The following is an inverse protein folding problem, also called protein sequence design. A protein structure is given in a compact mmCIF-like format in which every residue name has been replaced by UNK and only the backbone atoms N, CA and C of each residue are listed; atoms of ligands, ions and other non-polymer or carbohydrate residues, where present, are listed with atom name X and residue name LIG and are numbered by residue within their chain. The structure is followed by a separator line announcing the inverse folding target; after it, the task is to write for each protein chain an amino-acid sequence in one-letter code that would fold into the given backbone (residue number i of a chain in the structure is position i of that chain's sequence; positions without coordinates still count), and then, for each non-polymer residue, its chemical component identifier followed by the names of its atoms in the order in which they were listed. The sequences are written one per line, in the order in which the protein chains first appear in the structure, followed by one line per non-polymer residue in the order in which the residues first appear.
data_IF_742128707893
#
_entry.id   IF_742128707893
#
_cell.length_a   1.000
_cell.length_b   1.000
_cell.length_c   1.000
_cell.angle_alpha   90.00
_cell.angle_beta   90.00
_cell.angle_gamma   90.00
#
_symmetry.space_group_name_H-M   'P 1'
#
loop_
_entity.id
_entity.type
_entity.pdbx_description
1 polymer ?
#
# COMPACT_ATOMS: atom_id res chain seq x y z
N UNK A 1 37.41 15.24 31.07
CA UNK A 1 36.29 14.58 30.76
C UNK A 1 36.22 13.85 29.01
N UNK A 2 36.13 13.08 29.16
CA UNK A 2 35.89 12.65 27.36
C UNK A 2 34.58 12.82 27.85
N UNK A 3 33.88 13.38 26.10
CA UNK A 3 33.00 13.88 25.48
C UNK A 3 32.34 12.52 25.19
N UNK A 4 31.36 11.99 25.94
CA UNK A 4 30.46 10.76 25.33
C UNK A 4 30.04 10.50 24.23
N UNK A 5 30.84 9.45 23.53
CA UNK A 5 30.56 9.21 22.03
C UNK A 5 29.27 8.96 21.90
N UNK A 6 28.31 9.49 21.18
CA UNK A 6 27.13 9.13 20.98
C UNK A 6 27.09 7.63 19.61
N UNK A 7 26.91 6.92 20.03
CA UNK A 7 26.86 5.73 19.12
C UNK A 7 26.20 5.80 17.76
N UNK A 8 26.80 6.04 16.52
CA UNK A 8 25.96 5.95 15.57
C UNK A 8 25.01 5.16 15.17
N UNK A 9 23.84 6.02 14.67
CA UNK A 9 22.62 5.38 14.57
C UNK A 9 22.59 3.87 13.93
N UNK A 10 22.00 3.22 14.20
CA UNK A 10 22.05 1.82 14.01
C UNK A 10 20.63 1.08 13.29
N UNK A 11 20.37 1.05 12.03
CA UNK A 11 19.27 0.83 11.15
C UNK A 11 18.97 -0.97 12.07
N UNK A 12 17.47 -1.14 12.02
CA UNK A 12 16.97 -2.50 12.26
C UNK A 12 17.68 -3.62 11.08
N UNK A 13 17.59 -4.74 11.79
CA UNK A 13 18.34 -5.68 10.37
C UNK A 13 17.07 -5.82 9.46
N UNK A 14 15.81 -5.93 9.65
CA UNK A 14 15.26 -6.17 8.61
C UNK A 14 14.69 -4.57 7.79
N UNK A 15 15.51 -3.61 7.87
CA UNK A 15 15.45 -2.61 6.93
C UNK A 15 16.63 -2.89 6.17
N UNK A 16 17.96 -3.67 6.34
CA UNK A 16 18.93 -3.80 5.60
C UNK A 16 18.95 -3.82 4.07
N UNK A 17 18.04 -4.56 3.89
CA UNK A 17 17.96 -4.94 2.32
C UNK A 17 17.09 -3.56 1.94
N UNK A 18 16.43 -2.62 2.74
CA UNK A 18 15.09 -1.97 2.35
C UNK A 18 15.97 -0.90 1.41
N UNK A 19 15.95 -0.17 0.18
CA UNK A 19 16.48 0.78 -0.75
C UNK A 19 14.77 1.50 -0.64
N UNK A 20 15.72 3.24 -0.95
CA UNK A 20 14.89 4.35 -1.52
C UNK A 20 14.07 3.65 -2.49
N UNK A 21 13.30 3.80 -2.85
CA UNK A 21 11.64 3.79 -3.73
C UNK A 21 12.73 4.12 -4.51
N UNK A 22 12.62 3.76 -5.92
CA UNK A 22 13.07 3.75 -7.32
C UNK A 22 12.68 4.82 -7.88
N UNK A 23 11.54 4.54 -7.81
CA UNK A 23 10.21 5.74 -7.94
C UNK A 23 10.58 6.93 -7.96
N UNK A 24 10.77 7.64 -7.05
CA UNK A 24 11.30 8.61 -5.80
C UNK A 24 12.96 8.82 -6.26
N UNK A 25 13.32 8.49 -6.52
CA UNK A 25 14.95 8.70 -7.03
C UNK A 25 14.40 8.71 -8.31
N UNK A 26 14.08 8.11 -9.33
CA UNK A 26 13.77 8.49 -10.66
C UNK A 26 13.12 9.69 -10.79
N UNK A 27 11.83 10.02 -10.01
CA UNK A 27 11.08 11.27 -9.91
C UNK A 27 12.07 12.72 -9.46
N UNK A 28 13.15 12.57 -8.39
CA UNK A 28 14.30 13.27 -8.24
C UNK A 28 14.84 13.68 -9.24
N UNK A 29 15.91 12.54 -9.71
CA UNK A 29 16.26 12.87 -11.10
C UNK A 29 15.85 13.19 -12.21
N UNK A 30 15.03 13.07 -12.53
CA UNK A 30 14.25 13.78 -13.74
C UNK A 30 13.61 15.36 -13.69
N UNK A 31 13.11 15.59 -11.97
CA UNK A 31 13.26 17.25 -11.73
C UNK A 31 14.75 18.29 -11.67
N UNK A 32 15.53 17.63 -11.26
CA UNK A 32 16.97 17.79 -11.17
C UNK A 32 17.20 18.22 -12.95
N UNK A 33 17.59 16.91 -14.07
CA UNK A 33 17.16 17.47 -15.94
C UNK A 33 16.33 18.63 -15.85
N UNK A 34 15.35 18.60 -15.85
CA UNK A 34 13.96 19.82 -15.73
C UNK A 34 14.94 21.02 -15.48
N UNK A 35 15.34 21.30 -13.89
CA UNK A 35 16.46 22.66 -13.83
C UNK A 35 17.24 22.70 -14.73
N UNK A 36 18.16 21.93 -15.09
CA UNK A 36 19.14 21.85 -16.20
C UNK A 36 18.59 22.19 -17.69
N UNK A 37 17.60 22.19 -17.97
CA UNK A 37 17.02 22.76 -19.28
C UNK A 37 16.59 21.72 -20.29
N UNK A 38 16.52 20.67 -19.65
CA UNK A 38 16.40 19.30 -20.14
C UNK A 38 14.85 19.14 -20.49
N UNK A 39 14.06 18.82 -21.52
CA UNK A 39 12.76 18.25 -21.80
C UNK A 39 12.22 16.95 -21.41
N UNK A 40 12.56 17.08 -20.22
CA UNK A 40 12.09 15.42 -19.42
C UNK A 40 10.52 15.70 -19.59
N UNK A 41 10.12 14.39 -19.87
CA UNK A 41 8.71 13.62 -19.78
C UNK A 41 9.09 12.82 -18.61
N UNK A 42 8.12 13.03 -17.51
CA UNK A 42 7.97 12.05 -16.16
C UNK A 42 6.88 11.14 -16.30
N UNK A 43 7.26 9.88 -16.24
CA UNK A 43 6.41 8.50 -16.52
C UNK A 43 6.42 7.96 -15.14
N UNK A 44 7.16 8.11 -14.09
CA UNK A 44 7.67 7.56 -13.15
C UNK A 44 6.60 7.16 -11.89
N UNK A 45 5.96 8.38 -11.61
CA UNK A 45 4.49 8.19 -10.53
C UNK A 45 3.02 8.75 -11.39
N UNK A 46 2.10 8.17 -10.92
CA UNK A 46 0.88 8.64 -11.63
C UNK A 46 -0.39 9.26 -10.18
N UNK A 47 -0.73 10.18 -10.39
CA UNK A 47 -1.99 10.54 -9.17
C UNK A 47 -2.75 10.97 -9.98
N UNK A 48 -4.69 11.25 -9.66
CA UNK A 48 -5.37 11.82 -10.00
C UNK A 48 -4.89 13.35 -10.93
N UNK A 49 -5.58 13.49 -11.89
CA UNK A 49 -5.14 15.00 -12.46
C UNK A 49 -6.16 16.06 -11.94
N UNK A 50 -7.21 15.60 -11.56
CA UNK A 50 -8.62 16.26 -11.19
C UNK A 50 -8.18 16.32 -9.76
N UNK A 51 -9.02 17.65 -8.89
CA UNK A 51 -8.96 18.02 -7.39
C UNK A 51 -9.81 17.02 -7.06
N UNK A 52 -9.77 16.71 -5.51
CA UNK A 52 -10.65 16.59 -4.68
C UNK A 52 -12.21 17.21 -4.65
N UNK A 53 -13.48 16.78 -4.90
CA UNK A 53 -14.65 17.53 -5.56
C UNK A 53 -14.43 18.51 -3.86
N UNK A 54 -15.22 19.58 -4.68
CA UNK A 54 -15.53 20.78 -3.67
C UNK A 54 -16.73 20.24 -2.46
N UNK A 55 -17.81 19.44 -2.76
CA UNK A 55 -18.27 19.22 -1.60
C UNK A 55 -17.41 18.08 -0.52
N UNK A 56 -16.54 17.56 -0.74
CA UNK A 56 -15.68 16.80 0.21
C UNK A 56 -14.55 17.50 0.77
N UNK A 57 -14.33 18.87 0.43
CA UNK A 57 -13.24 19.79 0.65
C UNK A 57 -14.05 20.77 2.10
N UNK A 58 -14.65 21.30 1.54
CA UNK A 58 -16.26 21.80 2.33
C UNK A 58 -17.02 20.84 3.37
N UNK A 59 -16.77 19.44 3.63
CA UNK A 59 -17.30 18.91 4.44
C UNK A 59 -15.89 18.87 5.49
N UNK A 60 -14.78 18.58 5.05
CA UNK A 60 -13.92 18.56 6.15
C UNK A 60 -13.48 20.12 6.39
N UNK A 61 -13.66 21.10 5.74
CA UNK A 61 -13.77 22.35 5.96
C UNK A 61 -14.65 22.54 7.17
N UNK A 62 -15.94 22.25 7.21
CA UNK A 62 -17.25 22.63 8.34
C UNK A 62 -16.76 21.58 9.42
N UNK A 63 -16.18 20.64 9.29
CA UNK A 63 -16.02 19.65 10.61
C UNK A 63 -14.86 20.24 11.24
N UNK A 64 -13.80 20.90 11.10
CA UNK A 64 -12.54 21.54 11.45
C UNK A 64 -13.27 22.41 12.16
N UNK A 65 -13.42 23.18 11.91
CA UNK A 65 -14.35 24.35 12.26
C UNK A 65 -15.35 24.09 13.33
N UNK A 66 -16.25 23.28 13.25
CA UNK A 66 -17.04 22.51 14.23
C UNK A 66 -16.39 21.80 15.53
N UNK A 67 -15.10 22.00 15.56
CA UNK A 67 -13.87 21.22 16.72
C UNK A 67 -13.59 20.12 16.38
N UNK A 68 -13.97 19.24 15.29
CA UNK A 68 -13.66 17.87 15.30
C UNK A 68 -12.43 17.78 14.79
N UNK A 69 -11.35 18.21 15.48
CA UNK A 69 -9.87 17.89 15.54
C UNK A 69 -8.86 16.99 16.39
N UNK A 70 -9.74 16.35 17.95
CA UNK A 70 -9.46 15.71 18.49
C UNK A 70 -9.48 13.85 18.02
N UNK A 71 -8.58 13.42 19.21
CA UNK A 71 -8.63 11.81 18.99
C UNK A 71 -10.10 11.50 18.44
N UNK A 72 -9.72 10.28 17.46
CA UNK A 72 -11.30 9.76 16.96
C UNK A 72 -11.19 8.36 17.48
N UNK A 73 -12.30 7.36 17.18
CA UNK A 73 -11.84 5.88 18.26
C UNK A 73 -10.97 5.12 17.09
N UNK A 74 -10.36 4.21 17.70
CA UNK A 74 -9.41 3.58 17.25
C UNK A 74 -9.46 3.35 15.36
N UNK A 75 -10.61 2.71 15.80
CA UNK A 75 -11.30 1.71 14.10
C UNK A 75 -11.86 2.64 13.44
N UNK A 76 -11.99 4.14 13.52
CA UNK A 76 -12.61 5.44 13.14
C UNK A 76 -13.72 5.34 13.86
N UNK A 77 -14.65 7.00 12.84
CA UNK A 77 -15.76 7.18 13.89
C UNK A 77 -16.64 6.28 13.54
N UNK A 78 -17.96 6.30 14.02
CA UNK A 78 -19.00 5.22 13.88
C UNK A 78 -19.83 5.89 12.94
N UNK A 79 -20.03 7.04 12.12
CA UNK A 79 -20.49 7.41 11.27
C UNK A 79 -19.66 6.91 10.17
N UNK A 80 -18.28 7.29 9.99
CA UNK A 80 -17.50 6.79 8.78
C UNK A 80 -17.66 4.83 8.21
N UNK A 81 -17.92 4.85 9.60
CA UNK A 81 -17.90 3.20 9.65
C UNK A 81 -19.31 2.92 9.24
N UNK A 82 -20.43 3.29 9.37
CA UNK A 82 -21.49 2.85 8.50
C UNK A 82 -22.11 3.56 7.10
N UNK A 83 -21.27 4.18 6.63
CA UNK A 83 -20.51 4.96 5.20
C UNK A 83 -20.03 3.90 4.23
N UNK A 84 -19.06 3.53 5.23
CA UNK A 84 -18.07 2.32 4.02
C UNK A 84 -19.18 1.06 4.14
N UNK A 85 -20.23 0.36 5.96
CA UNK A 85 -21.11 -0.75 5.41
C UNK A 85 -21.52 -0.52 4.09
N UNK A 86 -22.54 0.65 4.10
CA UNK A 86 -23.29 1.02 3.55
C UNK A 86 -22.98 0.92 1.75
N UNK A 87 -21.59 1.87 1.43
CA UNK A 87 -21.06 1.86 -0.19
C UNK A 87 -20.80 0.18 -0.43
N UNK A 88 -19.91 -0.38 0.65
CA UNK A 88 -20.25 -2.03 0.98
C UNK A 88 -21.05 -2.77 0.07
N UNK A 89 -22.29 -2.30 0.51
CA UNK A 89 -23.32 -2.83 0.45
C UNK A 89 -24.29 -2.59 -1.50
N UNK A 90 -24.19 -1.26 -0.96
CA UNK A 90 -24.47 -0.52 -2.70
C UNK A 90 -24.01 -0.79 -3.34
N UNK A 91 -22.39 -0.54 -3.66
CA UNK A 91 -21.59 -0.88 -4.68
C UNK A 91 -20.94 -2.49 -5.14
N UNK A 92 -20.85 -3.23 -3.84
CA UNK A 92 -20.14 -3.94 -3.99
C UNK A 92 -21.07 -5.30 -3.63
N UNK A 93 -22.26 -5.70 -3.39
CA UNK A 93 -22.77 -6.83 -2.91
C UNK A 93 -22.58 -7.53 -1.71
N UNK A 94 -21.52 -6.73 -0.96
CA UNK A 94 -21.12 -6.90 0.28
C UNK A 94 -21.32 -6.53 1.44
N UNK A 95 -21.75 -7.56 2.34
CA UNK A 95 -22.51 -7.36 3.55
C UNK A 95 -21.56 -7.49 5.21
N UNK A 96 -21.52 -6.42 5.84
CA UNK A 96 -20.44 -6.53 6.87
C UNK A 96 -21.49 -5.45 7.96
N UNK A 97 -20.96 -5.80 9.16
CA UNK A 97 -20.81 -5.59 10.72
C UNK A 97 -20.09 -4.13 10.59
N UNK A 98 -20.42 -3.46 10.85
CA UNK A 98 -19.49 -1.82 11.78
C UNK A 98 -18.34 -2.37 12.19
N UNK A 99 -18.37 -3.17 13.40
CA UNK A 99 -17.52 -4.30 13.92
C UNK A 99 -16.14 -4.99 13.05
N UNK A 100 -16.78 -5.08 11.71
CA UNK A 100 -15.81 -6.00 10.78
C UNK A 100 -14.94 -5.13 10.03
N UNK A 101 -14.81 -3.51 9.92
CA UNK A 101 -14.61 -2.42 9.74
C UNK A 101 -13.56 -1.38 10.16
N UNK A 102 -12.51 -1.47 10.08
CA UNK A 102 -11.23 -0.48 10.42
C UNK A 102 -11.17 0.85 9.29
N UNK A 103 -11.55 1.99 9.54
CA UNK A 103 -10.33 3.11 8.82
C UNK A 103 -8.92 3.14 8.87
N UNK A 104 -8.46 3.65 8.28
CA UNK A 104 -6.96 3.50 8.47
C UNK A 104 -6.18 4.82 7.59
N UNK A 105 -5.07 5.43 7.71
CA UNK A 105 -4.59 6.49 6.59
C UNK A 105 -4.54 6.20 6.00
N UNK A 106 -4.95 5.47 4.96
CA UNK A 106 -4.72 4.75 3.28
C UNK A 106 -4.69 3.36 3.02
N UNK A 107 -4.90 2.76 2.08
CA UNK A 107 -4.66 1.40 2.07
C UNK A 107 -3.37 0.65 2.61
N UNK A 108 -2.05 1.56 1.92
CA UNK A 108 -1.02 1.46 2.10
C UNK A 108 -0.67 0.72 3.53
N UNK A 109 -1.55 1.52 4.50
CA UNK A 109 -1.14 1.08 5.94
C UNK A 109 -1.94 -0.34 6.04
N UNK A 110 -3.11 0.22 5.81
CA UNK A 110 -4.12 -1.27 5.61
C UNK A 110 -3.36 -2.52 5.42
N UNK A 111 -2.37 -2.28 4.39
CA UNK A 111 -1.79 -3.95 3.94
C UNK A 111 -0.56 -3.95 4.96
N UNK A 112 -0.11 -2.66 5.12
CA UNK A 112 1.39 -2.99 6.34
C UNK A 112 0.79 -3.50 7.77
N UNK A 113 -0.17 -2.71 8.31
CA UNK A 113 -1.07 -3.32 9.66
C UNK A 113 -1.46 -5.05 9.34
N UNK A 114 -1.73 -5.33 8.49
CA UNK A 114 -2.40 -6.81 8.03
C UNK A 114 -1.26 -7.90 7.97
N UNK A 115 -0.09 -7.54 7.61
CA UNK A 115 0.80 -8.10 7.52
C UNK A 115 1.77 -8.52 8.85
N UNK A 116 1.75 -7.15 9.41
CA UNK A 116 2.37 -7.03 10.38
C UNK A 116 1.85 -8.07 12.24
N UNK A 117 0.57 -7.65 11.55
CA UNK A 117 -0.67 -8.95 12.53
C UNK A 117 -0.31 -10.00 12.36
N UNK A 118 -0.44 -10.88 11.33
CA UNK A 118 -0.35 -12.24 10.54
C UNK A 118 0.83 -13.10 10.02
N UNK A 119 2.13 -12.41 9.84
CA UNK A 119 3.14 -12.79 9.37
C UNK A 119 4.01 -13.15 10.69
N UNK A 120 4.84 -14.35 10.70
CA UNK A 120 5.78 -14.42 11.27
C UNK A 120 6.91 -14.89 10.31
N UNK A 121 7.90 -14.95 10.80
CA UNK A 121 9.65 -15.52 10.05
C UNK A 121 9.28 -16.55 9.44
N UNK A 122 9.47 -16.68 8.18
CA UNK A 122 9.25 -17.74 6.97
C UNK A 122 8.20 -18.26 6.49
N UNK A 123 6.84 -17.33 6.92
CA UNK A 123 5.52 -17.36 5.72
C UNK A 123 5.67 -16.47 4.62
N UNK A 124 5.36 -17.23 3.96
CA UNK A 124 5.29 -16.67 2.54
C UNK A 124 3.76 -15.86 2.02
N UNK A 125 3.97 -14.97 1.30
CA UNK A 125 3.00 -14.21 0.74
C UNK A 125 3.51 -14.42 -0.74
N UNK A 126 2.16 -14.77 -2.09
CA UNK A 126 2.39 -15.30 -2.91
C UNK A 126 1.73 -13.87 -3.48
N UNK A 127 2.57 -12.96 -4.90
CA UNK A 127 2.49 -12.28 -5.02
C UNK A 127 2.94 -12.21 -6.79
N UNK A 128 1.35 -12.13 -7.41
CA UNK A 128 1.62 -11.90 -9.26
C UNK A 128 2.34 -10.77 -9.65
N UNK A 129 3.39 -11.19 -10.31
CA UNK A 129 4.11 -10.15 -11.17
C UNK A 129 3.35 -9.35 -12.57
N UNK A 130 3.26 -8.13 -13.17
CA UNK A 130 3.61 -7.37 -12.54
C UNK A 130 3.12 -6.66 -11.30
N UNK A 131 3.73 -5.99 -10.43
CA UNK A 131 3.19 -5.75 -9.21
C UNK A 131 3.80 -4.47 -8.52
N UNK A 132 2.75 -3.26 -7.61
CA UNK A 132 3.38 -2.36 -7.18
C UNK A 132 4.48 -2.79 -6.24
N UNK A 133 5.77 -2.00 -6.21
CA UNK A 133 6.82 -2.57 -5.70
C UNK A 133 6.84 -2.74 -3.79
N UNK A 134 6.09 -1.64 -3.59
CA UNK A 134 5.63 -1.57 -2.43
C UNK A 134 5.33 -3.14 -1.58
N UNK A 135 4.61 -4.18 -2.08
CA UNK A 135 3.74 -5.18 -1.37
C UNK A 135 5.04 -6.09 -1.26
N UNK A 136 6.24 -6.49 -2.13
CA UNK A 136 6.95 -7.04 -1.23
C UNK A 136 8.06 -6.90 -0.33
N UNK A 137 8.46 -5.42 -0.45
CA UNK A 137 8.94 -4.26 0.30
C UNK A 137 8.18 -4.57 1.59
N UNK A 138 7.05 -4.47 1.94
CA UNK A 138 6.21 -4.48 3.72
C UNK A 138 6.30 -5.91 4.00
N UNK A 139 6.12 -6.99 2.97
CA UNK A 139 6.16 -8.80 3.33
C UNK A 139 8.04 -8.56 3.74
N UNK A 140 8.58 -8.24 3.47
CA UNK A 140 9.84 -8.21 3.60
C UNK A 140 10.38 -7.62 5.71
N UNK A 141 9.84 -6.37 5.14
CA UNK A 141 9.80 -5.48 6.67
C UNK A 141 8.94 -6.48 7.89
N UNK A 142 8.08 -7.17 7.23
CA UNK A 142 7.05 -7.63 8.30
C UNK A 142 7.83 -9.10 8.49
N UNK A 143 9.08 -9.60 8.38
CA UNK A 143 9.21 -10.59 7.88
C UNK A 143 8.82 -11.76 7.20
N UNK A 144 8.22 -11.83 6.79
CA UNK A 144 7.31 -12.72 5.34
C UNK A 144 8.64 -12.91 4.59
N UNK A 145 8.11 -14.08 3.22
CA UNK A 145 9.27 -13.94 2.47
C UNK A 145 7.67 -13.64 0.97
N UNK A 146 8.04 -12.92 0.15
CA UNK A 146 7.61 -12.29 -1.19
C UNK A 146 8.31 -13.88 -1.96
N UNK A 147 6.66 -14.53 -2.30
CA UNK A 147 6.86 -15.27 -3.54
C UNK A 147 5.89 -14.94 -4.59
N UNK A 148 7.15 -14.26 -5.80
CA UNK A 148 6.38 -13.74 -6.74
C UNK A 148 5.90 -14.58 -8.26
N UNK A 149 5.06 -14.55 -8.73
CA UNK A 149 4.41 -15.53 -9.78
C UNK A 149 4.81 -14.68 -11.07
N UNK A 150 5.30 -15.06 -12.12
CA UNK A 150 5.67 -14.50 -13.66
C UNK A 150 4.19 -14.45 -13.91
N UNK A 151 3.16 -13.51 -14.25
CA UNK A 151 2.44 -13.89 -15.10
C UNK A 151 2.41 -12.69 -16.15
N UNK A 152 2.55 -13.61 -17.32
CA UNK A 152 2.99 -12.79 -18.97
C UNK A 152 1.60 -11.62 -19.80
N UNK A 153 1.79 -11.50 -20.58
CA UNK A 153 0.81 -10.65 -21.49
C UNK A 153 -0.27 -11.91 -21.86
N UNK A 154 0.22 -13.43 -22.39
CA UNK A 154 -0.33 -14.32 -22.97
C UNK A 154 -1.46 -14.46 -21.80
N UNK A 155 -0.97 -14.36 -20.69
CA UNK A 155 -2.41 -14.28 -19.61
C UNK A 155 -3.19 -13.30 -19.07
N UNK A 156 -2.75 -11.74 -20.06
CA UNK A 156 -3.16 -10.74 -19.44
C UNK A 156 -2.86 -10.32 -18.04
N UNK A 157 -1.75 -10.40 -18.16
CA UNK A 157 -0.89 -10.28 -16.96
C UNK A 157 -1.72 -10.71 -15.23
N UNK A 158 -2.63 -11.63 -15.72
CA UNK A 158 -3.35 -12.64 -14.78
C UNK A 158 -3.11 -13.61 -14.30
N UNK A 159 -2.68 -14.27 -12.67
CA UNK A 159 -2.70 -15.48 -12.01
C UNK A 159 -3.32 -16.55 -12.59
N UNK A 160 -2.97 -17.43 -12.77
CA UNK A 160 -3.73 -18.46 -13.37
C UNK A 160 -3.80 -19.65 -12.36
N UNK A 161 -5.33 -20.38 -11.97
CA UNK A 161 -5.15 -21.28 -11.22
C UNK A 161 -4.30 -22.36 -10.82
N UNK A 162 -3.80 -22.72 -12.02
CA UNK A 162 -2.30 -23.56 -12.36
C UNK A 162 -0.63 -23.17 -11.09
N UNK A 163 -0.29 -22.06 -12.08
CA UNK A 163 0.43 -21.15 -11.14
C UNK A 163 0.49 -20.94 -9.72
N UNK A 164 -0.92 -20.60 -9.53
CA UNK A 164 -1.17 -20.47 -7.91
C UNK A 164 -1.14 -21.69 -7.65
N UNK A 165 -1.71 -22.95 -7.64
CA UNK A 165 -1.29 -24.19 -6.61
C UNK A 165 -0.07 -24.45 -7.19
N UNK A 166 0.98 -24.02 -7.83
CA UNK A 166 2.46 -24.61 -7.80
C UNK A 166 2.88 -23.84 -6.84
N UNK A 167 2.43 -22.12 -6.86
CA UNK A 167 2.93 -21.24 -5.60
C UNK A 167 2.74 -21.78 -4.21
N UNK A 168 1.89 -22.35 -4.17
CA UNK A 168 1.14 -22.68 -2.31
C UNK A 168 2.19 -23.77 -1.96
N UNK A 169 2.91 -23.26 -0.96
CA UNK A 169 3.33 -24.50 -0.11
C UNK A 169 2.82 -24.41 1.22
N UNK A 170 3.10 -25.33 2.72
CA UNK A 170 2.30 -24.92 3.94
C UNK A 170 3.07 -23.95 4.22
N UNK A 171 4.01 -23.17 4.03
CA UNK A 171 4.04 -22.13 4.44
C UNK A 171 3.14 -20.68 4.46
N UNK A 172 2.84 -21.09 2.90
CA UNK A 172 1.99 -20.00 2.37
C UNK A 172 0.81 -19.74 3.09
N UNK A 173 0.72 -17.97 3.49
CA UNK A 173 -0.16 -17.44 4.36
C UNK A 173 -0.91 -16.90 3.74
N UNK A 174 -0.53 -15.93 2.59
CA UNK A 174 -1.34 -14.87 1.88
C UNK A 174 -1.33 -14.72 0.29
N UNK A 175 -2.20 -14.55 -0.27
CA UNK A 175 -2.42 -13.96 -1.83
C UNK A 175 -2.75 -12.34 -2.19
N UNK A 176 -1.41 -11.81 -2.39
CA UNK A 176 -2.07 -10.82 -2.33
C UNK A 176 -2.32 -10.19 -4.20
N UNK A 177 -3.55 -9.66 -4.25
CA UNK A 177 -4.03 -9.77 -5.57
C UNK A 177 -4.33 -8.04 -5.17
N UNK A 178 -4.31 -7.04 -6.81
CA UNK A 178 -4.68 -6.36 -6.82
C UNK A 178 -5.88 -5.92 -8.02
N UNK A 179 -6.60 -5.83 -8.53
CA UNK A 179 -7.52 -5.27 -8.98
C UNK A 179 -8.67 -4.26 -9.54
N UNK A 180 -8.25 -3.20 -10.36
CA UNK A 180 -7.31 -3.12 -11.94
C UNK A 180 -6.38 -2.73 -11.12
N UNK A 181 -5.17 -4.00 -11.37
CA UNK A 181 -3.79 -3.76 -11.33
C UNK A 181 -2.72 -2.63 -11.06
N UNK A 182 -2.17 -2.09 -10.25
CA UNK A 182 -0.96 -1.55 -10.28
C UNK A 182 0.11 -1.89 -10.36
N UNK A 183 1.31 -2.10 -11.95
CA UNK A 183 1.22 -1.12 -12.80
C UNK A 183 0.39 -1.10 -13.85
N UNK A 184 -0.03 -2.23 -14.54
CA UNK A 184 -0.76 -3.11 -15.71
C UNK A 184 -2.02 -2.35 -16.01
N UNK A 185 -2.73 -2.23 -15.14
CA UNK A 185 -4.35 -1.44 -15.34
C UNK A 185 -4.92 -3.23 -15.86
N UNK A 186 -4.56 -4.26 -15.51
CA UNK A 186 -5.64 -5.47 -15.78
C UNK A 186 -6.17 -5.53 -15.14
N UNK A 187 -7.48 -6.29 -15.49
CA UNK A 187 -8.98 -6.31 -14.30
C UNK A 187 -9.38 -7.56 -14.52
#
# INVERSE_FOLDING_TARGET
MSDPQIPPFRRAKRLAHQKVSEILAIGARAAELQRQGHPVIVLGAGEPDFPTPPHVIEAAHRAALAGQTTYTPLAGTPELKAAIVEKFRRENGLDYAPNEVIATAGAKQVIFNAFMASLDAGDEVIIPTPYWTTYSAMVDICGGIPVTVTCGEDSGFKITPAQLQAAITPQTRWLMLNSPSNPTGAA
#
